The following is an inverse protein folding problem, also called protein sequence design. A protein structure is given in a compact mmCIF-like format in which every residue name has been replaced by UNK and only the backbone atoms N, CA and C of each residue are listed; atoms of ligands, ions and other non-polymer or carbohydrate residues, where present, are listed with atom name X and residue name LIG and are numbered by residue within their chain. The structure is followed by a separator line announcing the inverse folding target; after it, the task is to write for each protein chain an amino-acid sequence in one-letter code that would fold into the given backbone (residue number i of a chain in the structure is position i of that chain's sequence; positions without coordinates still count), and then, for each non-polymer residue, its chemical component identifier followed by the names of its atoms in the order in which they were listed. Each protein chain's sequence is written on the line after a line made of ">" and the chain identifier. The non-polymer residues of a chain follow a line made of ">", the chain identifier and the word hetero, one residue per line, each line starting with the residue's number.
data_IF_411679153222
#
_entry.id   IF_411679153222
#
_cell.length_a   1.000
_cell.length_b   1.000
_cell.length_c   1.000
_cell.angle_alpha   90.00
_cell.angle_beta   90.00
_cell.angle_gamma   90.00
#
_symmetry.space_group_name_H-M   'P 1'
#
loop_
_entity.id
_entity.type
_entity.pdbx_description
1 polymer ?
#
# COMPACT_ATOMS: atom_id res chain seq x y z
N UNK A 1 -4.60 -10.47 -3.00
CA UNK A 1 -3.83 -9.84 -4.28
C UNK A 1 -2.73 -10.60 -4.34
N UNK A 2 -2.06 -11.00 -5.14
CA UNK A 2 -0.78 -11.33 -5.93
C UNK A 2 0.54 -10.42 -6.28
N UNK A 3 1.29 -10.43 -5.67
CA UNK A 3 2.67 -9.88 -6.48
C UNK A 3 3.68 -10.53 -6.97
N UNK A 4 3.70 -9.72 -8.33
CA UNK A 4 4.64 -10.50 -9.19
C UNK A 4 5.65 -9.28 -9.63
N UNK A 5 7.02 -10.10 -9.27
CA UNK A 5 8.27 -9.44 -9.16
C UNK A 5 9.28 -10.37 -10.26
N UNK A 6 9.34 -10.84 -10.50
CA UNK A 6 9.51 -11.74 -11.77
C UNK A 6 9.43 -11.47 -12.98
N UNK A 7 10.22 -11.36 -14.37
CA UNK A 7 9.91 -11.15 -15.50
C UNK A 7 9.22 -12.06 -16.15
N UNK A 8 9.42 -13.59 -15.92
CA UNK A 8 8.50 -14.64 -16.45
C UNK A 8 7.53 -14.41 -15.79
N UNK A 9 7.39 -14.21 -14.13
CA UNK A 9 6.11 -14.07 -13.69
C UNK A 9 4.91 -12.86 -14.84
N UNK A 10 5.40 -11.62 -14.82
CA UNK A 10 5.38 -10.59 -15.81
C UNK A 10 4.83 -10.62 -17.02
N UNK A 11 5.37 -11.47 -17.57
CA UNK A 11 5.47 -11.80 -19.13
C UNK A 11 4.11 -13.07 -18.47
N UNK A 12 4.09 -14.24 -18.42
CA UNK A 12 3.03 -15.09 -18.50
C UNK A 12 1.65 -14.47 -17.67
N UNK A 13 1.57 -13.40 -16.85
CA UNK A 13 0.86 -13.09 -16.47
C UNK A 13 0.01 -11.64 -18.04
N UNK A 14 1.04 -11.40 -18.32
CA UNK A 14 0.61 -10.00 -19.22
C UNK A 14 0.14 -10.68 -20.99
N UNK A 15 0.79 -11.69 -20.75
CA UNK A 15 0.54 -13.17 -22.27
C UNK A 15 -0.78 -13.72 -21.63
N UNK A 16 -1.44 -13.84 -20.55
CA UNK A 16 -3.08 -14.56 -19.99
C UNK A 16 -3.91 -13.27 -20.61
N UNK A 17 -4.01 -12.29 -19.84
CA UNK A 17 -4.51 -11.04 -19.90
C UNK A 17 -5.14 -10.50 -21.20
N UNK A 18 -3.69 -10.50 -22.02
CA UNK A 18 -3.84 -9.57 -23.28
C UNK A 18 -5.20 -9.87 -24.85
N UNK A 19 -5.81 -10.92 -24.47
CA UNK A 19 -6.70 -11.02 -25.15
C UNK A 19 -8.24 -10.73 -24.87
N UNK A 20 -8.88 -10.20 -25.54
CA UNK A 20 -10.47 -9.68 -24.78
C UNK A 20 -11.29 -10.66 -24.48
N UNK A 21 -10.79 -11.80 -25.17
CA UNK A 21 -12.18 -13.51 -25.24
C UNK A 21 -11.76 -13.89 -23.66
N UNK A 22 -10.60 -13.75 -23.25
CA UNK A 22 -9.37 -14.13 -21.94
C UNK A 22 -10.66 -13.28 -20.62
N UNK A 23 -10.51 -12.14 -20.68
CA UNK A 23 -10.98 -11.53 -20.22
C UNK A 23 -12.25 -11.23 -20.11
N UNK A 24 -13.15 -11.59 -20.73
CA UNK A 24 -14.11 -11.72 -20.85
C UNK A 24 -14.82 -13.15 -20.38
N UNK A 25 -14.06 -14.16 -20.34
CA UNK A 25 -13.92 -15.54 -19.91
C UNK A 25 -13.63 -15.02 -18.09
N UNK A 26 -12.87 -14.54 -17.71
CA UNK A 26 -12.87 -14.46 -16.75
C UNK A 26 -14.02 -13.35 -15.81
N UNK A 27 -14.32 -12.43 -16.14
CA UNK A 27 -15.69 -11.85 -16.17
C UNK A 27 -16.93 -13.00 -15.68
N UNK A 28 -16.95 -13.85 -16.65
CA UNK A 28 -18.12 -14.92 -16.49
C UNK A 28 -18.02 -15.99 -16.13
N UNK A 29 -16.70 -15.85 -15.61
CA UNK A 29 -16.45 -17.63 -14.61
C UNK A 29 -16.49 -16.26 -12.99
N UNK A 30 -16.26 -15.38 -12.89
CA UNK A 30 -16.50 -14.73 -11.86
C UNK A 30 -18.10 -14.01 -11.12
N UNK A 31 -18.37 -13.75 -12.36
CA UNK A 31 -19.96 -13.26 -12.33
C UNK A 31 -21.01 -15.09 -12.24
N UNK A 32 -20.75 -15.92 -12.71
CA UNK A 32 -21.12 -17.39 -12.27
C UNK A 32 -20.54 -18.51 -11.30
N UNK A 33 -19.77 -17.98 -10.72
CA UNK A 33 -18.59 -18.51 -9.44
C UNK A 33 -18.77 -20.23 -9.91
N UNK A 34 -19.29 -20.93 -10.33
CA UNK A 34 -19.32 -22.02 -11.15
C UNK A 34 -20.09 -22.46 -12.42
N UNK A 35 -18.87 -22.26 -13.01
CA UNK A 35 -19.21 -22.65 -14.96
C UNK A 35 -18.37 -23.93 -15.59
N UNK A 36 -18.98 -24.75 -16.01
CA UNK A 36 -18.17 -25.85 -16.94
C UNK A 36 -17.98 -25.38 -18.19
N UNK A 37 -16.59 -25.66 -18.97
CA UNK A 37 -15.61 -25.68 -19.92
C UNK A 37 -17.23 -25.04 -21.47
N UNK A 38 -18.10 -26.08 -21.56
CA UNK A 38 -19.13 -25.92 -22.75
C UNK A 38 -20.14 -24.30 -22.32
N UNK A 39 -20.51 -24.46 -21.42
CA UNK A 39 -21.22 -23.77 -20.55
C UNK A 39 -20.23 -22.40 -20.89
N UNK A 40 -19.31 -21.99 -20.37
CA UNK A 40 -18.05 -21.05 -20.70
C UNK A 40 -17.49 -20.82 -22.34
N UNK A 41 -17.65 -21.59 -23.08
CA UNK A 41 -18.19 -21.36 -24.60
C UNK A 41 -18.94 -20.68 -25.00
N UNK A 42 -20.08 -21.36 -24.60
CA UNK A 42 -21.68 -20.69 -24.80
C UNK A 42 -21.49 -19.11 -24.78
N UNK A 43 -21.19 -18.83 -23.29
CA UNK A 43 -21.63 -17.30 -22.57
C UNK A 43 -20.80 -16.36 -23.28
N UNK A 44 -19.68 -16.88 -23.83
CA UNK A 44 -17.81 -16.14 -24.61
C UNK A 44 -18.76 -15.96 -26.16
N UNK A 45 -19.93 -16.74 -27.03
CA UNK A 45 -19.76 -17.21 -28.07
C UNK A 45 -18.47 -17.57 -29.15
N UNK A 46 -17.72 -19.05 -28.18
CA UNK A 46 -16.58 -19.29 -28.84
C UNK A 46 -16.94 -20.61 -29.11
N UNK A 47 -16.00 -21.48 -29.88
CA UNK A 47 -15.84 -22.63 -29.73
C UNK A 47 -15.43 -23.64 -28.77
N UNK A 48 -15.82 -24.73 -28.77
CA UNK A 48 -14.68 -25.67 -27.30
C UNK A 48 -13.55 -25.77 -27.96
N UNK A 49 -13.20 -26.05 -28.86
CA UNK A 49 -12.10 -26.04 -29.25
C UNK A 49 -11.12 -24.48 -28.75
N UNK A 50 -11.82 -23.62 -29.41
CA UNK A 50 -10.98 -22.27 -29.09
C UNK A 50 -11.00 -22.06 -27.55
N UNK A 51 -12.12 -22.41 -26.66
CA UNK A 51 -12.09 -22.10 -25.22
C UNK A 51 -10.79 -22.81 -24.49
N UNK A 52 -10.24 -24.13 -25.04
CA UNK A 52 -9.19 -25.20 -24.53
C UNK A 52 -7.56 -24.06 -24.58
N UNK A 53 -7.74 -23.71 -25.85
CA UNK A 53 -6.89 -22.71 -26.34
C UNK A 53 -6.80 -21.83 -25.58
N UNK A 54 -7.89 -20.57 -25.07
CA UNK A 54 -7.98 -19.56 -24.56
C UNK A 54 -7.44 -19.85 -22.49
N UNK A 55 -8.16 -21.02 -22.54
CA UNK A 55 -7.79 -21.57 -21.56
C UNK A 55 -6.51 -21.98 -20.62
N UNK A 56 -5.41 -22.45 -21.74
CA UNK A 56 -4.14 -23.03 -20.96
C UNK A 56 -3.61 -21.51 -20.99
N UNK A 57 -3.12 -20.22 -21.14
CA UNK A 57 -2.71 -19.40 -20.28
C UNK A 57 -3.11 -18.51 -19.59
N UNK A 58 -4.49 -18.67 -18.78
CA UNK A 58 -5.20 -18.83 -17.86
C UNK A 58 -4.71 -19.71 -16.64
N UNK A 59 -4.37 -20.89 -17.32
CA UNK A 59 -3.97 -21.44 -15.94
C UNK A 59 -2.82 -21.72 -16.04
N UNK A 60 -1.93 -21.06 -16.66
CA UNK A 60 -0.35 -20.69 -16.58
C UNK A 60 -0.11 -19.56 -15.58
N UNK A 61 -0.85 -19.27 -15.98
CA UNK A 61 -0.94 -17.65 -15.03
C UNK A 61 -1.50 -18.10 -13.50
N UNK A 62 -2.28 -19.40 -13.50
CA UNK A 62 -2.69 -19.37 -11.65
C UNK A 62 -3.98 -18.05 -12.07
N UNK A 63 -4.86 -17.95 -12.69
CA UNK A 63 -6.03 -17.08 -12.89
C UNK A 63 -6.83 -17.85 -12.43
N UNK A 64 -7.21 -19.26 -13.11
CA UNK A 64 -8.40 -19.96 -12.73
C UNK A 64 -7.69 -21.42 -12.26
N UNK A 65 -8.47 -22.38 -11.50
CA UNK A 65 -8.46 -23.40 -11.61
C UNK A 65 -9.43 -24.17 -12.03
N UNK A 66 -9.27 -25.84 -11.84
CA UNK A 66 -10.44 -26.81 -12.05
C UNK A 66 -10.67 -27.43 -11.14
N UNK A 67 -11.87 -27.64 -10.46
CA UNK A 67 -12.47 -28.35 -9.48
C UNK A 67 -13.48 -29.40 -9.91
N UNK A 68 -13.55 -30.39 -9.22
CA UNK A 68 -14.65 -31.86 -10.06
C UNK A 68 -15.59 -31.96 -8.49
N UNK A 69 -16.60 -31.72 -9.04
CA UNK A 69 -17.84 -31.52 -8.27
C UNK A 69 -18.92 -32.96 -8.50
N UNK A 70 -19.29 -33.39 -8.33
CA UNK A 70 -20.59 -34.41 -8.30
C UNK A 70 -21.68 -33.67 -8.95
N UNK A 71 -22.02 -34.25 -10.27
CA UNK A 71 -23.09 -33.63 -11.43
C UNK A 71 -24.71 -34.74 -11.23
N UNK A 72 -24.99 -34.28 -12.52
CA UNK A 72 -26.18 -35.20 -12.66
C UNK A 72 -26.34 -36.59 -13.06
N UNK A 73 -25.31 -36.98 -13.64
CA UNK A 73 -24.42 -38.48 -14.24
C UNK A 73 -23.02 -38.25 -13.83
N UNK A 74 -22.37 -38.21 -13.05
CA UNK A 74 -20.91 -38.57 -13.08
C UNK A 74 -20.16 -37.39 -12.37
N UNK A 75 -18.80 -36.99 -12.51
CA UNK A 75 -18.30 -35.88 -12.06
C UNK A 75 -18.07 -35.05 -13.04
N UNK A 76 -18.32 -33.48 -12.88
CA UNK A 76 -18.25 -32.17 -13.23
C UNK A 76 -17.23 -32.14 -13.12
N UNK A 77 -16.16 -31.37 -14.45
CA UNK A 77 -15.39 -30.45 -14.29
C UNK A 77 -15.35 -29.07 -14.31
N UNK A 78 -15.68 -28.33 -13.52
CA UNK A 78 -15.65 -26.68 -13.15
C UNK A 78 -14.89 -25.81 -13.02
N UNK A 79 -14.69 -24.59 -13.25
CA UNK A 79 -13.63 -23.79 -13.76
C UNK A 79 -14.13 -22.69 -12.48
N UNK A 80 -13.45 -22.40 -11.59
CA UNK A 80 -13.06 -21.49 -10.83
C UNK A 80 -12.00 -20.53 -11.36
N UNK A 81 -12.46 -19.16 -10.64
CA UNK A 81 -11.53 -18.31 -10.49
C UNK A 81 -10.43 -17.85 -9.10
N UNK A 82 -9.09 -17.59 -9.26
CA UNK A 82 -8.38 -17.78 -8.67
C UNK A 82 -8.16 -15.97 -7.56
N UNK A 83 -7.05 -15.25 -7.67
CA UNK A 83 -6.59 -14.14 -7.55
C UNK A 83 -7.07 -13.54 -8.88
N UNK A 84 -7.41 -12.09 -8.46
CA UNK A 84 -8.20 -11.04 -9.37
C UNK A 84 -7.27 -9.77 -9.39
N UNK A 85 -6.60 -9.62 -8.39
CA UNK A 85 -5.90 -8.51 -8.13
C UNK A 85 -4.26 -9.04 -7.89
N UNK A 86 -3.52 -7.82 -8.75
CA UNK A 86 -2.30 -8.38 -8.88
C UNK A 86 -1.47 -6.75 -8.75
N UNK A 87 -0.14 -6.76 -8.21
CA UNK A 87 0.71 -5.16 -7.65
C UNK A 87 1.52 -6.54 -9.05
N UNK A 88 2.29 -5.36 -9.67
CA UNK A 88 3.13 -5.72 -10.85
C UNK A 88 4.60 -5.12 -10.73
N UNK A 89 5.54 -5.21 -10.08
CA UNK A 89 7.12 -4.53 -10.10
C UNK A 89 7.81 -5.08 -11.23
N UNK A 90 7.73 -3.65 -12.19
CA UNK A 90 8.71 -4.37 -13.39
C UNK A 90 10.31 -3.45 -13.11
N UNK A 91 10.51 -2.98 -11.94
CA UNK A 91 12.12 -2.82 -11.14
C UNK A 91 12.60 -3.65 -10.79
N UNK A 92 11.75 -5.13 -10.04
CA UNK A 92 12.51 -6.05 -9.07
C UNK A 92 14.00 -6.63 -9.95
N UNK A 93 14.09 -6.74 -11.04
CA UNK A 93 15.30 -7.40 -11.16
C UNK A 93 16.68 -6.14 -11.62
N UNK A 94 16.41 -4.68 -11.19
CA UNK A 94 17.53 -4.01 -11.18
C UNK A 94 18.00 -4.34 -9.88
N UNK A 95 19.68 -4.03 -10.03
CA UNK A 95 20.19 -4.47 -9.25
C UNK A 95 20.50 -3.70 -7.84
N UNK A 96 19.71 -4.89 -6.93
CA UNK A 96 19.82 -4.38 -5.44
C UNK A 96 21.06 -4.29 -4.51
N UNK A 97 22.02 -4.63 -4.94
CA UNK A 97 23.15 -4.88 -4.53
C UNK A 97 23.56 -3.48 -4.00
N UNK A 98 23.43 -2.45 -4.70
CA UNK A 98 23.07 -0.92 -4.38
C UNK A 98 22.20 -0.44 -3.31
N UNK A 99 21.14 -0.94 -2.69
CA UNK A 99 19.97 -0.86 -1.68
C UNK A 99 19.94 -1.20 -0.43
N UNK A 100 19.41 -0.76 0.39
CA UNK A 100 19.05 -1.05 2.00
C UNK A 100 17.22 -1.02 1.84
N UNK A 101 16.75 -2.19 1.74
CA UNK A 101 15.33 -2.03 2.18
C UNK A 101 15.28 -2.22 3.66
N UNK A 102 14.16 -1.78 4.29
CA UNK A 102 13.30 -2.13 5.48
C UNK A 102 12.19 -1.41 5.96
N UNK A 103 11.23 -2.19 6.62
CA UNK A 103 9.74 -1.81 6.77
C UNK A 103 9.53 -1.38 8.43
N UNK A 104 9.20 -0.11 8.85
CA UNK A 104 9.03 0.29 9.81
C UNK A 104 7.67 -0.10 10.12
N UNK A 105 6.90 -0.69 11.10
CA UNK A 105 5.58 -0.91 11.77
C UNK A 105 5.27 0.78 12.15
N UNK A 106 4.03 1.32 11.81
CA UNK A 106 3.44 2.02 12.14
C UNK A 106 3.44 2.45 13.18
N UNK A 107 3.37 2.08 14.31
CA UNK A 107 3.48 1.77 15.88
C UNK A 107 4.59 1.89 16.30
N UNK A 108 5.67 2.42 16.04
CA UNK A 108 7.07 2.11 16.20
C UNK A 108 7.90 3.93 16.73
N UNK A 109 6.80 4.97 16.49
CA UNK A 109 7.19 6.11 16.48
C UNK A 109 7.91 6.48 17.88
N UNK A 110 8.99 7.22 17.60
CA UNK A 110 9.91 7.47 18.33
C UNK A 110 9.89 8.67 19.42
N UNK A 111 8.87 9.85 18.50
CA UNK A 111 8.13 10.98 19.36
C UNK A 111 6.80 11.12 18.31
N UNK A 112 6.23 11.87 19.02
CA UNK A 112 4.64 12.23 19.01
C UNK A 112 4.48 13.66 19.24
N UNK A 113 3.55 14.26 18.88
CA UNK A 113 2.58 15.03 19.74
C UNK A 113 1.59 15.11 18.80
N UNK A 114 0.26 14.70 19.48
CA UNK A 114 -0.69 14.25 18.99
C UNK A 114 -2.15 15.09 19.37
N UNK A 115 -2.84 15.86 18.91
CA UNK A 115 -3.97 16.19 19.48
C UNK A 115 -5.28 15.85 18.62
N UNK A 116 -6.46 15.39 19.79
CA UNK A 116 -7.79 15.07 19.01
C UNK A 116 -8.57 16.36 18.05
N UNK A 117 -9.19 15.65 17.06
CA UNK A 117 -9.22 13.61 17.26
C UNK A 117 -8.17 12.99 16.74
N UNK A 118 -7.92 12.04 17.54
CA UNK A 118 -7.10 11.14 17.42
C UNK A 118 -7.45 9.80 17.88
N UNK A 119 -6.25 8.87 17.53
CA UNK A 119 -6.42 7.25 17.88
C UNK A 119 -5.18 6.28 17.48
N UNK A 120 -5.34 4.69 18.03
CA UNK A 120 -4.53 4.15 17.45
C UNK A 120 -5.51 2.79 17.39
N UNK A 121 -4.90 1.70 16.75
CA UNK A 121 -5.68 0.82 16.63
C UNK A 121 -4.63 -0.42 16.27
N UNK A 122 -4.91 -1.93 16.90
CA UNK A 122 -4.49 -2.66 16.21
C UNK A 122 -5.52 -3.87 15.49
N UNK A 123 -5.13 -4.50 14.68
CA UNK A 123 -5.84 -5.75 13.53
C UNK A 123 -6.60 -5.87 14.67
N UNK A 124 -7.08 -6.32 15.98
CA UNK A 124 -7.84 -6.72 16.63
C UNK A 124 -9.06 -5.98 17.77
N UNK A 125 -8.02 -4.79 18.15
CA UNK A 125 -8.81 -3.82 18.81
C UNK A 125 -8.70 -2.37 18.88
N UNK A 126 -9.24 -1.23 19.23
CA UNK A 126 -8.79 0.19 19.18
C UNK A 126 -7.77 -0.17 21.05
N UNK A 127 -6.56 0.43 20.90
CA UNK A 127 -6.15 0.70 22.14
C UNK A 127 -6.24 1.70 22.77
N UNK A 128 -6.82 1.56 23.71
CA UNK A 128 -7.29 2.26 24.98
C UNK A 128 -8.61 3.28 24.14
N UNK A 129 -8.81 4.25 24.99
CA UNK A 129 -10.17 5.26 24.28
C UNK A 129 -9.50 6.47 22.78
N UNK A 130 -10.38 6.18 22.24
CA UNK A 130 -9.92 7.52 21.22
C UNK A 130 -10.26 9.02 22.02
N UNK A 131 -9.78 10.04 21.48
CA UNK A 131 -9.27 11.23 21.43
C UNK A 131 -8.54 11.47 22.71
N UNK A 132 -7.89 10.44 23.26
CA UNK A 132 -6.86 10.46 24.48
C UNK A 132 -5.68 10.43 24.02
N UNK A 133 -4.63 11.46 23.72
CA UNK A 133 -3.22 11.30 23.14
C UNK A 133 -2.95 10.37 24.23
N UNK A 134 -2.93 9.65 25.17
CA UNK A 134 -1.64 9.46 26.33
C UNK A 134 -1.73 7.48 25.75
N UNK A 135 -2.99 7.36 24.92
CA UNK A 135 -2.49 5.69 24.61
C UNK A 135 -1.61 5.40 23.39
N UNK A 136 -0.80 6.98 23.27
CA UNK A 136 0.41 6.71 21.66
C UNK A 136 1.57 6.28 22.97
N UNK A 137 1.29 6.23 23.93
CA UNK A 137 2.30 5.87 24.93
C UNK A 137 1.88 4.21 25.26
N UNK A 138 0.88 3.78 24.65
CA UNK A 138 0.38 2.21 25.52
C UNK A 138 1.56 1.00 25.04
N UNK A 139 1.97 -0.04 25.47
CA UNK A 139 2.96 -0.05 24.62
C UNK A 139 2.82 -1.07 23.52
N UNK A 140 1.05 -1.37 23.77
CA UNK A 140 0.42 -2.23 22.55
C UNK A 140 0.47 -1.64 21.27
N UNK A 141 0.96 -0.37 20.87
CA UNK A 141 1.13 0.49 20.31
C UNK A 141 2.18 -0.08 18.90
N UNK A 142 2.45 -0.88 19.51
CA UNK A 142 3.79 -1.68 18.76
C UNK A 142 3.38 -2.71 17.64
N UNK A 143 1.80 -2.91 17.51
CA UNK A 143 0.74 -3.77 17.22
C UNK A 143 -0.28 -2.93 16.02
N UNK A 144 -0.38 -1.57 16.33
CA UNK A 144 -0.70 -0.98 15.33
C UNK A 144 -1.09 -1.03 14.33
N UNK A 145 -1.65 -1.27 13.68
CA UNK A 145 -2.18 -1.35 12.15
C UNK A 145 -3.09 0.12 11.74
N UNK A 146 -3.37 0.78 12.32
CA UNK A 146 -3.78 2.09 11.95
C UNK A 146 -3.53 2.92 12.99
N UNK A 147 -3.22 4.36 12.60
CA UNK A 147 -3.86 5.86 13.90
C UNK A 147 -3.65 6.82 13.17
N UNK A 148 -3.91 8.05 14.27
CA UNK A 148 -4.88 8.85 13.23
C UNK A 148 -4.41 9.99 14.50
N UNK A 149 -4.36 11.38 14.09
CA UNK A 149 -4.67 12.86 14.71
C UNK A 149 -4.89 13.81 13.64
N UNK A 150 -5.60 14.95 14.53
CA UNK A 150 -5.68 16.38 13.95
C UNK A 150 -4.90 17.26 13.48
N UNK A 151 -4.21 17.03 14.56
CA UNK A 151 -3.15 18.12 14.57
C UNK A 151 -1.97 17.73 15.25
N UNK A 152 -0.74 18.00 14.93
CA UNK A 152 0.52 17.48 15.15
C UNK A 152 1.19 16.46 14.39
N UNK A 153 2.25 15.35 15.04
CA UNK A 153 3.09 14.70 13.72
C UNK A 153 3.23 13.09 14.54
N UNK A 154 3.63 12.29 14.00
CA UNK A 154 4.74 11.43 14.29
C UNK A 154 5.95 11.35 13.88
N UNK A 155 6.62 10.84 14.37
CA UNK A 155 8.07 10.73 14.20
C UNK A 155 8.68 9.20 14.35
N UNK A 156 9.56 8.76 13.07
CA UNK A 156 9.98 7.43 13.10
C UNK A 156 10.95 7.45 12.95
N UNK A 157 12.47 6.35 13.73
CA UNK A 157 13.34 6.19 13.51
C UNK A 157 13.49 4.95 12.48
N UNK A 158 14.28 5.72 11.29
CA UNK A 158 14.92 4.60 10.09
C UNK A 158 16.59 4.32 10.41
N UNK A 159 16.49 2.90 10.54
CA UNK A 159 17.88 2.31 10.63
C UNK A 159 18.52 2.93 9.50
N UNK A 160 19.96 3.29 9.55
CA UNK A 160 20.45 3.98 8.52
C UNK A 160 21.87 2.29 8.44
N UNK A 161 22.22 1.84 7.44
CA UNK A 161 22.61 0.53 7.42
C UNK A 161 23.93 1.57 6.21
N UNK A 162 23.91 2.12 5.94
CA UNK A 162 25.09 3.31 5.20
C UNK A 162 26.49 3.05 6.09
N UNK A 163 27.41 2.49 4.86
CA UNK A 163 28.59 2.51 5.32
C UNK A 163 29.66 3.99 5.07
N UNK A 164 30.89 3.61 5.78
CA UNK A 164 31.88 4.83 5.01
C UNK A 164 31.86 4.65 3.84
N UNK A 165 31.70 3.58 2.86
CA UNK A 165 32.42 3.77 1.43
C UNK A 165 31.19 3.67 0.46
N UNK A 166 29.88 4.14 1.30
CA UNK A 166 28.51 4.51 1.08
C UNK A 166 28.23 5.70 0.64
N UNK A 167 27.55 6.31 -0.43
CA UNK A 167 27.10 7.73 -0.66
C UNK A 167 25.58 7.42 -0.91
N UNK A 168 25.07 8.00 -0.37
CA UNK A 168 23.22 8.63 0.34
C UNK A 168 23.25 9.05 -1.95
N UNK A 169 22.37 8.12 -2.75
CA UNK A 169 22.29 8.54 -4.05
C UNK A 169 20.34 9.06 -3.95
N UNK A 170 19.27 7.87 -3.13
CA UNK A 170 17.99 8.23 -3.23
C UNK A 170 17.70 7.90 -1.80
N UNK A 171 16.99 8.20 -1.41
CA UNK A 171 15.77 7.44 -0.22
C UNK A 171 14.37 7.52 -0.85
N UNK A 172 13.79 6.36 -0.43
CA UNK A 172 12.38 6.17 -1.22
C UNK A 172 11.66 6.16 0.32
N UNK A 173 10.57 6.77 0.65
CA UNK A 173 9.42 6.27 1.71
C UNK A 173 8.02 5.71 0.90
N UNK A 174 7.88 4.71 0.94
CA UNK A 174 6.13 4.34 0.88
C UNK A 174 5.46 3.69 2.14
N UNK A 175 4.39 4.77 2.50
CA UNK A 175 3.40 4.33 3.01
C UNK A 175 2.05 4.57 2.61
N UNK A 176 0.80 4.12 3.15
CA UNK A 176 -0.91 4.35 2.99
C UNK A 176 -0.69 5.21 4.01
N UNK A 177 -1.40 6.58 3.20
CA UNK A 177 -2.02 7.71 4.43
C UNK A 177 -3.50 8.32 3.82
N UNK A 178 -4.38 9.20 4.51
CA UNK A 178 -4.83 10.16 4.03
C UNK A 178 -5.15 11.23 5.22
N UNK A 179 -6.17 11.92 4.83
CA UNK A 179 -6.61 12.93 6.21
C UNK A 179 -7.58 12.17 6.79
N UNK A 180 -8.23 12.90 7.85
CA UNK A 180 -8.58 12.76 9.38
C UNK A 180 -9.74 13.38 9.66
N UNK A 181 -11.05 13.49 8.89
CA UNK A 181 -12.54 13.75 9.35
C UNK A 181 -13.05 13.03 10.66
N UNK A 182 -13.65 14.28 11.56
CA UNK A 182 -14.99 13.18 12.16
C UNK A 182 -15.76 12.34 11.67
N UNK A 183 -15.35 11.09 11.29
CA UNK A 183 -16.20 10.05 11.08
C UNK A 183 -15.62 9.81 9.24
N UNK A 184 -16.78 10.16 8.71
CA UNK A 184 -15.79 9.75 7.07
C UNK A 184 -16.35 11.05 6.04
N UNK A 185 -15.20 11.92 5.54
CA UNK A 185 -15.63 12.60 4.64
C UNK A 185 -15.18 12.54 3.48
N UNK A 186 -15.24 12.14 2.23
CA UNK A 186 -14.37 11.92 0.57
C UNK A 186 -14.00 13.49 0.60
N UNK A 187 -14.14 14.47 0.91
CA UNK A 187 -14.11 16.05 0.83
C UNK A 187 -13.75 17.02 1.73
N UNK A 188 -12.23 16.46 2.38
CA UNK A 188 -11.29 17.14 3.77
C UNK A 188 -10.16 17.21 3.52
N UNK A 189 -10.03 18.02 2.58
CA UNK A 189 -8.19 18.33 2.35
C UNK A 189 -7.66 18.22 3.94
N UNK A 190 -6.40 17.97 3.66
CA UNK A 190 -5.79 18.23 4.81
C UNK A 190 -3.97 18.48 3.83
N UNK A 191 -3.12 19.50 4.56
CA UNK A 191 -1.77 19.84 4.31
C UNK A 191 -0.76 18.62 5.19
N UNK A 192 -0.77 17.52 4.86
CA UNK A 192 0.17 16.59 5.36
C UNK A 192 1.83 16.96 5.16
N UNK A 193 2.41 17.84 5.76
CA UNK A 193 3.89 17.71 6.18
C UNK A 193 4.59 16.70 6.13
N UNK A 194 6.02 16.42 5.07
CA UNK A 194 7.07 15.63 5.17
C UNK A 194 8.64 15.81 6.26
N UNK A 195 9.02 15.57 6.94
CA UNK A 195 10.42 16.09 7.22
C UNK A 195 11.67 15.08 7.41
N UNK A 196 13.08 14.87 7.33
CA UNK A 196 14.03 13.76 7.17
C UNK A 196 15.01 14.64 8.30
N UNK A 197 15.11 14.13 9.46
CA UNK A 197 16.16 15.39 10.38
C UNK A 197 16.07 16.62 10.72
N UNK A 198 14.62 16.78 10.69
CA UNK A 198 14.30 18.21 11.27
C UNK A 198 14.19 18.98 9.86
N UNK A 199 14.76 18.83 8.74
CA UNK A 199 14.41 19.03 7.17
C UNK A 199 13.38 19.26 6.95
N UNK A 200 12.29 20.54 6.49
CA UNK A 200 11.15 20.25 5.35
C UNK A 200 11.75 20.30 4.21
N UNK A 201 10.74 18.86 4.25
CA UNK A 201 10.45 18.57 2.78
C UNK A 201 9.57 18.97 1.55
N UNK A 202 8.55 19.94 2.49
CA UNK A 202 7.25 20.01 1.86
C UNK A 202 5.81 19.18 2.32
N UNK A 203 4.89 19.18 1.68
CA UNK A 203 3.78 18.20 1.66
C UNK A 203 3.09 18.09 1.02
N UNK A 204 2.09 17.29 0.97
CA UNK A 204 1.13 16.35 0.21
C UNK A 204 -0.54 16.88 0.62
N UNK A 205 -1.00 17.68 -0.20
CA UNK A 205 -2.62 17.49 0.11
C UNK A 205 -3.57 16.38 -0.32
N UNK A 206 -3.71 15.64 0.80
CA UNK A 206 -5.00 14.48 1.02
C UNK A 206 -5.76 15.38 0.58
N UNK A 207 -6.69 14.74 -0.38
CA UNK A 207 -7.98 15.21 -1.23
C UNK A 207 -9.21 14.81 0.21
N UNK A 208 -9.05 14.15 1.44
CA UNK A 208 -10.10 13.43 1.56
C UNK A 208 -9.75 12.32 2.67
N UNK A 209 -11.11 12.12 3.32
CA UNK A 209 -11.32 10.99 4.40
C UNK A 209 -12.30 10.06 3.95
N UNK A 210 -11.23 8.41 4.01
CA UNK A 210 -11.82 7.63 2.61
C UNK A 210 -12.18 6.22 4.06
N UNK A 211 -13.85 5.89 3.76
CA UNK A 211 -14.48 4.54 4.44
C UNK A 211 -15.47 4.85 3.93
N UNK A 212 -16.85 4.14 5.03
CA UNK A 212 -18.23 4.12 4.80
C UNK A 212 -18.57 2.93 4.40
N UNK A 213 -19.10 3.17 2.80
CA UNK A 213 -19.67 2.46 2.15
C UNK A 213 -18.47 1.05 1.25
N UNK A 214 -17.36 1.63 1.57
CA UNK A 214 -16.33 0.77 0.69
C UNK A 214 -15.05 0.98 1.98
N UNK A 215 -14.90 -0.59 2.10
CA UNK A 215 -13.86 -0.43 3.22
C UNK A 215 -12.17 -1.21 2.68
N UNK A 216 -11.68 -0.74 3.56
CA UNK A 216 -10.13 -1.26 3.11
C UNK A 216 -9.80 -2.54 2.62
N UNK A 217 -9.18 -2.88 1.91
CA UNK A 217 -8.79 -4.55 1.15
C UNK A 217 -8.22 -5.58 2.28
N UNK A 218 -7.28 -5.10 3.46
CA UNK A 218 -7.13 -5.58 4.50
C UNK A 218 -8.06 -5.14 5.85
N UNK A 219 -8.59 -3.86 6.10
CA UNK A 219 -8.61 -3.35 6.94
C UNK A 219 -9.83 -4.68 7.84
N UNK A 220 -9.64 -4.53 9.07
CA UNK A 220 -10.33 -5.74 10.15
C UNK A 220 -11.89 -5.48 10.15
N UNK A 221 -12.77 -7.12 9.71
CA UNK A 221 -14.32 -6.55 10.39
C UNK A 221 -14.80 -6.20 11.01
N UNK A 222 -14.40 -6.08 12.23
CA UNK A 222 -14.71 -5.69 13.53
C UNK A 222 -14.66 -3.92 13.66
N UNK A 223 -13.68 -3.63 12.72
CA UNK A 223 -13.28 -1.85 11.88
C UNK A 223 -14.94 -1.34 11.97
N UNK A 224 -15.23 -0.17 12.60
CA UNK A 224 -16.55 0.28 12.13
C UNK A 224 -16.84 1.41 11.36
N UNK A 225 -18.12 1.07 10.38
CA UNK A 225 -18.10 1.29 9.23
C UNK A 225 -18.45 3.12 8.78
N UNK A 226 -18.68 3.63 9.71
CA UNK A 226 -18.47 4.89 10.18
C UNK A 226 -17.50 5.47 10.56
N UNK A 227 -16.14 5.09 10.22
CA UNK A 227 -14.96 5.51 10.60
C UNK A 227 -14.02 5.18 9.46
N UNK A 228 -12.85 6.09 8.87
CA UNK A 228 -12.10 5.49 7.73
C UNK A 228 -11.48 4.60 7.61
N UNK A 229 -11.28 3.95 6.18
CA UNK A 229 -10.98 2.27 6.25
C UNK A 229 -9.70 2.11 5.47
N UNK A 230 -9.31 3.07 4.74
CA UNK A 230 -7.96 3.23 3.71
C UNK A 230 -7.54 4.81 3.62
N UNK A 231 -6.60 4.38 2.88
CA UNK A 231 -6.11 5.45 2.41
C UNK A 231 -5.13 5.99 0.72
N UNK A 232 -4.08 6.76 0.64
CA UNK A 232 -3.34 6.35 -0.88
C UNK A 232 -2.41 6.08 -0.72
N UNK A 233 -1.80 5.04 -1.28
CA UNK A 233 -0.14 4.64 -1.55
C UNK A 233 0.62 5.72 -1.84
N UNK A 234 1.34 6.39 -1.19
CA UNK A 234 2.55 7.80 -1.24
C UNK A 234 3.86 7.33 -1.40
N UNK A 235 4.44 7.15 -2.54
CA UNK A 235 5.79 7.32 -2.35
C UNK A 235 6.88 8.57 -2.54
N UNK A 236 7.53 9.07 -1.53
CA UNK A 236 8.04 9.75 -1.01
C UNK A 236 9.58 9.60 -1.32
N UNK A 237 10.05 10.12 -2.88
CA UNK A 237 11.23 10.05 -2.64
C UNK A 237 12.31 11.36 -2.82
N UNK A 238 13.62 11.22 -2.26
CA UNK A 238 14.70 12.36 -2.35
C UNK A 238 15.75 11.73 -2.67
N UNK A 239 16.31 12.14 -3.68
CA UNK A 239 17.50 12.06 -4.92
C UNK A 239 18.29 13.18 -4.58
N UNK A 240 19.32 13.60 -5.85
CA UNK A 240 20.30 14.46 -5.59
C UNK A 240 19.75 15.51 -6.64
N UNK A 241 18.58 15.56 -7.02
CA UNK A 241 17.80 16.45 -7.80
C UNK A 241 16.61 17.57 -7.28
N UNK A 242 16.41 16.91 -5.66
CA UNK A 242 15.00 17.06 -5.03
C UNK A 242 14.38 15.74 -4.36
N UNK A 243 12.88 16.98 -3.84
CA UNK A 243 12.13 15.96 -2.79
C UNK A 243 10.52 16.02 -3.68
N UNK A 244 10.00 14.49 -4.46
CA UNK A 244 9.42 13.99 -4.96
C UNK A 244 8.26 13.36 -4.05
N UNK A 245 7.08 13.58 -4.36
CA UNK A 245 5.51 12.87 -4.21
C UNK A 245 5.12 12.31 -5.77
N UNK A 246 4.80 10.92 -5.12
CA UNK A 246 4.26 10.15 -6.47
C UNK A 246 4.92 10.47 -7.58
N UNK A 247 5.92 10.78 -8.02
CA UNK A 247 6.79 11.30 -8.95
C UNK A 247 6.81 13.29 -9.20
N UNK A 248 5.75 13.64 -8.56
CA UNK A 248 5.46 15.18 -8.52
C UNK A 248 6.36 15.78 -7.36
N UNK A 249 7.62 17.18 -8.33
CA UNK A 249 8.43 17.52 -7.31
C UNK A 249 7.65 18.57 -5.95
N UNK A 250 7.89 18.27 -4.91
CA UNK A 250 7.31 19.57 -3.80
C UNK A 250 8.58 20.33 -2.89
N UNK A 251 9.81 19.66 -3.38
CA UNK A 251 10.95 20.71 -2.71
C UNK A 251 11.93 20.18 -3.41
N UNK A 252 13.08 21.79 -3.61
CA UNK A 252 14.51 21.33 -3.52
C UNK A 252 15.31 20.64 -2.83
N UNK A 253 14.83 20.53 -1.60
CA UNK A 253 15.73 19.50 -1.05
C UNK A 253 16.19 18.32 -1.13
N UNK A 254 17.33 17.92 -1.22
CA UNK A 254 17.89 16.83 -2.08
C UNK A 254 19.15 16.24 -1.25
N UNK A 255 19.50 14.84 -1.19
CA UNK A 255 20.44 14.32 -0.38
C UNK A 255 21.62 14.95 -0.20
N UNK A 256 22.03 15.85 -1.07
CA UNK A 256 23.33 16.26 -0.40
C UNK A 256 22.99 17.84 0.60
N UNK A 257 21.83 18.21 0.73
CA UNK A 257 21.19 19.02 1.52
C UNK A 257 20.85 18.28 3.36
N UNK A 258 20.60 17.17 2.58
CA UNK A 258 19.90 16.39 3.94
C UNK A 258 21.03 15.97 4.51
N UNK A 259 22.51 15.58 3.98
CA UNK A 259 23.94 15.70 4.03
C UNK A 259 24.15 14.14 5.23
N UNK A 260 23.09 13.39 4.91
CA UNK A 260 22.97 11.82 5.61
C UNK A 260 24.61 11.22 4.96
N UNK A 261 25.11 10.75 6.39
CA UNK A 261 26.60 9.95 5.83
C UNK A 261 26.03 8.51 6.89
N UNK A 262 27.13 7.67 6.74
CA UNK A 262 27.35 6.02 7.91
C UNK A 262 26.84 6.54 9.10
N UNK A 263 26.77 7.47 9.70
CA UNK A 263 27.41 8.44 11.38
C UNK A 263 25.70 8.32 11.13
N UNK A 264 25.21 9.47 10.73
CA UNK A 264 24.16 10.10 10.73
C UNK A 264 22.88 9.74 11.34
N UNK A 265 21.88 9.72 12.25
CA UNK A 265 20.82 9.43 12.65
C UNK A 265 19.92 9.54 11.01
N UNK A 266 18.49 9.14 10.83
CA UNK A 266 17.42 9.56 10.20
C UNK A 266 16.32 9.24 11.05
N UNK A 267 15.92 10.32 11.25
CA UNK A 267 14.33 10.32 11.26
C UNK A 267 13.12 10.81 10.50
N UNK A 268 12.34 9.96 10.37
CA UNK A 268 11.03 10.82 9.48
C UNK A 268 9.81 11.18 9.85
N UNK A 269 9.27 12.39 9.86
CA UNK A 269 7.94 12.95 10.64
C UNK A 269 7.07 13.13 9.83
N UNK A 270 6.07 12.68 10.01
CA UNK A 270 4.29 13.01 9.07
C UNK A 270 3.78 13.87 10.03
N UNK A 271 3.65 15.00 9.60
CA UNK A 271 2.98 16.49 10.60
C UNK A 271 1.44 17.02 9.45
N UNK A 272 1.09 17.29 10.88
CA UNK A 272 -0.17 18.58 10.60
C UNK A 272 -0.14 19.57 11.16
N UNK A 273 0.51 20.70 10.87
CA UNK A 273 1.03 21.95 11.41
C UNK A 273 -0.08 22.39 11.81
N UNK A 274 -0.11 23.14 12.67
CA UNK A 274 -1.51 24.56 12.86
C UNK A 274 -1.73 25.67 12.02
N UNK A 275 -0.20 25.81 10.99
CA UNK A 275 -0.20 26.75 10.18
C UNK A 275 -0.41 26.21 8.62
N UNK A 276 -0.56 24.84 8.75
CA UNK A 276 -1.30 24.44 7.55
C UNK A 276 -2.59 25.28 6.65
N UNK A 277 -2.55 25.58 5.56
CA UNK A 277 -3.80 26.22 4.81
C UNK A 277 -5.06 25.16 5.15
N UNK A 278 -4.62 23.54 4.85
CA UNK A 278 -6.06 22.70 5.15
C UNK A 278 -5.34 21.94 6.49
N UNK A 279 -6.19 22.04 8.05
CA UNK A 279 -6.25 21.39 8.73
C UNK A 279 -6.91 20.18 8.91
N UNK A 280 -6.93 19.38 8.19
CA UNK A 280 -7.93 18.23 7.84
C UNK A 280 -7.29 16.81 8.67
N UNK A 281 -6.04 16.83 9.64
CA UNK A 281 -5.82 15.67 9.89
C UNK A 281 -4.88 14.62 9.27
N UNK A 282 -4.39 13.26 9.54
CA UNK A 282 -3.53 12.66 9.21
C UNK A 282 -3.48 11.55 9.74
N UNK A 283 -4.19 10.58 8.97
CA UNK A 283 -4.55 8.86 8.86
C UNK A 283 -3.42 7.93 8.47
N UNK A 284 -2.36 7.12 9.27
CA UNK A 284 -1.48 5.97 8.52
C UNK A 284 -2.08 4.90 9.02
N UNK A 285 -1.57 3.97 7.66
CA UNK A 285 -2.74 2.89 7.41
C UNK A 285 -0.79 1.92 7.79
N UNK A 286 -1.16 0.58 8.37
CA UNK A 286 0.02 -0.46 8.39
C UNK A 286 -0.34 -1.59 8.08
N UNK A 287 0.52 -2.80 8.15
CA UNK A 287 -0.25 -4.00 8.53
C UNK A 287 -1.49 -4.44 8.75
N UNK A 288 -2.53 -4.91 7.65
CA UNK A 288 -3.66 -5.46 8.04
C UNK A 288 -4.77 -4.40 8.33
N UNK A 289 -4.46 -2.95 7.64
CA UNK A 289 -5.57 -1.97 7.40
C UNK A 289 -5.20 -1.68 6.03
N UNK A 290 -5.91 -0.91 5.71
CA UNK A 290 -6.11 -0.07 4.73
C UNK A 290 -6.46 -1.02 3.16
N UNK A 291 -6.05 -0.44 2.09
CA UNK A 291 -5.50 -1.16 1.07
C UNK A 291 -4.53 -1.96 0.40
N UNK A 292 -3.00 -1.54 1.18
CA UNK A 292 -2.03 -1.84 0.88
C UNK A 292 -0.90 -2.84 2.02
N UNK A 293 -1.09 -3.95 2.54
CA UNK A 293 -0.48 -4.77 3.49
C UNK A 293 1.18 -4.79 3.65
N UNK A 294 1.32 -2.98 3.94
CA UNK A 294 2.88 -2.62 4.11
C UNK A 294 2.79 -1.59 4.89
N UNK A 295 4.24 -1.45 6.36
CA UNK A 295 4.01 -0.17 6.97
C UNK A 295 4.61 0.57 6.72
N UNK A 296 5.48 1.05 6.82
CA UNK A 296 6.46 2.45 6.39
C UNK A 296 7.33 2.04 5.68
N UNK A 297 7.57 1.60 4.20
CA UNK A 297 8.57 0.93 3.38
C UNK A 297 9.57 1.76 3.03
N UNK A 298 10.93 1.37 3.33
CA UNK A 298 11.83 2.49 3.57
C UNK A 298 13.48 1.86 2.27
N UNK A 299 13.50 2.57 1.31
CA UNK A 299 14.65 2.21 0.54
C UNK A 299 15.54 3.29 0.59
N UNK A 300 17.08 2.79 0.88
CA UNK A 300 18.03 3.68 0.49
C UNK A 300 19.04 3.09 -0.74
N UNK A 301 18.81 3.57 -1.73
CA UNK A 301 19.80 3.50 -2.56
C UNK A 301 20.75 4.12 -2.75
N UNK A 302 22.62 3.52 -2.82
CA UNK A 302 23.58 4.23 -2.17
C UNK A 302 24.67 4.17 -3.82
N UNK A 303 25.56 4.94 -3.95
CA UNK A 303 26.91 4.41 -4.68
C UNK A 303 28.09 3.33 -3.60
N UNK A 304 28.65 3.13 -4.39
CA UNK A 304 29.98 2.76 -3.60
C UNK A 304 31.14 3.40 -4.68
N UNK A 305 32.35 3.73 -4.11
CA UNK A 305 33.43 4.13 -4.65
C UNK A 305 34.51 3.02 -4.54
#
# INVERSE_FOLDING_TARGET
>A
MRDINTHSGILTLSKALSSPVRLQMLKTIAERRQINLNELAEAVNVTNGAITQHMKPLLEADLVEFIYTSGKRGSQKICTLKDHLFMIDILSDLDHTLMYETEIPIGTFTQYLVLPTCGIATQRTVIGEVDEPRYFDDPSKKEAGILWFTKGFVEYRIPNYLKDSQTLEELQISFEICSEAPGVCSNWPSDIYFSINGIDLGFWTSPGDFGGAVKGLFTPEWWDEHWNSYGLLKLLTINNEGTYIDGGKISDINTVKLGIDSTSPITFRVAVPDTAAHVGGCTLFGKGFGNYNQDIKVRTIFSEE
#
